data_IF_102204133741
#
_entry.id   IF_102204133741
#
_cell.length_a   1.000
_cell.length_b   1.000
_cell.length_c   1.000
_cell.angle_alpha   90.00
_cell.angle_beta   90.00
_cell.angle_gamma   90.00
#
_symmetry.space_group_name_H-M   'P 1'
#
loop_
_entity.id
_entity.type
_entity.pdbx_description
1 polymer ?
#
# COMPACT_ATOMS: atom_id res chain seq x y z
N UNK A 1 5.15 -34.09 1.39
CA UNK A 1 6.14 -33.42 -0.22
C UNK A 1 5.10 -33.18 -0.97
N UNK A 2 5.59 -32.40 -1.68
CA UNK A 2 4.03 -31.95 -2.84
C UNK A 2 4.46 -32.35 -3.89
N UNK A 3 3.47 -33.15 -4.29
CA UNK A 3 2.91 -33.74 -5.81
C UNK A 3 3.48 -33.20 -6.92
N UNK A 4 4.27 -33.27 -7.62
CA UNK A 4 4.65 -32.96 -8.90
C UNK A 4 4.39 -33.99 -9.75
N UNK A 5 4.00 -33.45 -11.08
CA UNK A 5 3.51 -34.48 -12.10
C UNK A 5 4.13 -34.24 -13.56
N UNK A 6 4.34 -34.99 -14.14
CA UNK A 6 4.58 -34.87 -15.99
C UNK A 6 3.31 -35.59 -16.80
N UNK A 7 3.30 -34.76 -17.41
CA UNK A 7 2.06 -35.16 -18.21
C UNK A 7 2.39 -34.85 -19.83
N UNK A 8 2.54 -36.37 -20.41
CA UNK A 8 3.25 -36.84 -21.65
C UNK A 8 1.69 -37.04 -22.28
N UNK A 9 1.46 -35.87 -23.49
CA UNK A 9 0.80 -35.59 -24.69
C UNK A 9 0.17 -36.94 -25.65
N UNK A 10 -1.08 -36.90 -25.97
CA UNK A 10 -1.38 -38.42 -26.49
C UNK A 10 -0.56 -38.67 -27.60
N UNK A 11 0.07 -39.74 -27.94
CA UNK A 11 0.69 -40.06 -28.87
C UNK A 11 0.11 -40.83 -29.99
N UNK A 12 0.31 -40.15 -31.22
CA UNK A 12 0.00 -40.92 -32.51
C UNK A 12 0.64 -42.03 -32.68
N UNK A 13 -0.15 -43.23 -32.35
CA UNK A 13 0.70 -44.89 -32.63
C UNK A 13 -0.45 -45.33 -33.75
N UNK A 14 0.08 -46.28 -34.31
CA UNK A 14 -0.27 -47.33 -35.56
C UNK A 14 -0.86 -48.33 -34.70
N UNK A 15 -1.82 -49.46 -34.98
CA UNK A 15 -2.28 -50.27 -34.10
C UNK A 15 -1.37 -51.18 -34.29
N UNK A 16 -1.64 -52.20 -32.82
CA UNK A 16 -0.75 -52.99 -32.05
C UNK A 16 0.87 -52.18 -31.71
N UNK A 17 0.98 -50.39 -31.96
CA UNK A 17 1.93 -50.03 -31.57
C UNK A 17 1.91 -49.03 -30.14
N UNK A 18 2.84 -49.73 -28.95
CA UNK A 18 2.55 -48.74 -27.78
C UNK A 18 4.03 -48.05 -27.05
N UNK A 19 4.45 -47.77 -25.81
CA UNK A 19 5.27 -46.68 -25.14
C UNK A 19 5.79 -47.20 -24.31
N UNK A 20 6.60 -47.48 -23.85
CA UNK A 20 7.48 -47.84 -22.87
C UNK A 20 7.61 -46.43 -22.25
N UNK A 21 7.88 -46.15 -20.86
CA UNK A 21 8.35 -44.95 -20.30
C UNK A 21 8.71 -45.05 -19.03
N UNK A 22 10.34 -44.69 -18.74
CA UNK A 22 10.98 -45.05 -17.08
C UNK A 22 11.19 -43.50 -17.02
N UNK A 23 11.52 -43.15 -15.71
CA UNK A 23 11.83 -41.93 -15.07
C UNK A 23 12.78 -42.15 -14.42
N UNK A 24 14.04 -41.55 -13.93
CA UNK A 24 14.78 -41.91 -12.87
C UNK A 24 15.16 -39.86 -12.40
N UNK A 25 15.50 -39.93 -11.36
CA UNK A 25 16.24 -38.98 -10.10
C UNK A 25 17.50 -39.21 -10.63
N UNK A 26 17.89 -37.54 -11.34
CA UNK A 26 19.38 -37.14 -11.36
C UNK A 26 19.94 -36.51 -10.47
N UNK A 27 21.31 -37.58 -9.92
CA UNK A 27 22.19 -37.70 -10.57
C UNK A 27 22.00 -39.14 -10.61
N UNK A 28 21.50 -39.68 -9.66
CA UNK A 28 21.99 -41.44 -9.38
C UNK A 28 20.47 -42.16 -8.62
N UNK A 29 19.46 -42.07 -9.32
CA UNK A 29 17.99 -42.76 -9.03
C UNK A 29 17.88 -43.52 -9.50
N UNK A 30 17.62 -44.59 -9.38
CA UNK A 30 17.11 -45.92 -9.88
C UNK A 30 16.17 -45.73 -10.55
N UNK A 31 15.61 -46.28 -12.05
CA UNK A 31 14.54 -46.35 -12.84
C UNK A 31 13.20 -46.82 -12.80
N UNK A 32 12.30 -46.58 -12.61
CA UNK A 32 11.15 -46.47 -11.94
C UNK A 32 10.35 -46.30 -13.43
N UNK A 33 9.68 -47.66 -14.08
CA UNK A 33 8.70 -47.81 -15.32
C UNK A 33 7.38 -47.79 -15.00
N UNK A 34 7.15 -47.24 -16.22
CA UNK A 34 5.37 -47.50 -16.62
C UNK A 34 5.48 -47.84 -17.97
N UNK A 35 4.40 -49.15 -18.09
CA UNK A 35 4.13 -49.39 -19.59
C UNK A 35 2.87 -48.78 -19.90
N UNK A 36 2.22 -47.94 -20.88
CA UNK A 36 1.19 -47.42 -20.85
C UNK A 36 1.09 -48.19 -22.28
N UNK A 37 0.14 -48.85 -22.74
CA UNK A 37 -0.46 -49.63 -23.66
C UNK A 37 -1.67 -48.85 -24.74
N UNK A 38 -2.37 -47.76 -24.33
CA UNK A 38 -2.81 -46.81 -24.81
C UNK A 38 -2.65 -45.65 -25.52
N UNK A 39 -3.71 -44.54 -26.61
CA UNK A 39 -3.01 -43.57 -26.88
C UNK A 39 -3.70 -42.52 -25.92
N UNK A 40 -3.91 -42.80 -24.67
CA UNK A 40 -4.58 -41.42 -23.88
C UNK A 40 -3.02 -40.89 -23.32
N UNK A 41 -3.17 -39.70 -22.75
CA UNK A 41 -2.37 -38.89 -21.88
C UNK A 41 -2.01 -39.47 -20.90
N UNK A 42 -0.91 -39.77 -20.67
CA UNK A 42 -0.26 -40.13 -19.47
C UNK A 42 0.12 -39.39 -18.34
N UNK A 43 0.08 -39.56 -17.38
CA UNK A 43 0.36 -38.24 -16.34
C UNK A 43 1.19 -39.66 -15.36
N UNK A 44 2.36 -39.03 -14.63
CA UNK A 44 3.52 -39.56 -13.82
C UNK A 44 3.08 -38.84 -12.41
N UNK A 45 2.10 -39.12 -11.45
CA UNK A 45 2.49 -38.27 -9.86
C UNK A 45 3.04 -38.71 -9.00
N UNK A 46 2.58 -37.96 -7.81
CA UNK A 46 3.52 -38.55 -6.62
C UNK A 46 5.81 -38.28 -7.01
N UNK A 47 5.50 -37.36 -7.42
CA UNK A 47 7.13 -37.06 -7.75
C UNK A 47 7.34 -36.37 -7.18
N UNK A 48 8.68 -36.25 -6.34
CA UNK A 48 9.14 -34.99 -5.62
C UNK A 48 10.13 -34.10 -6.70
N UNK A 49 10.24 -32.60 -6.05
CA UNK A 49 10.34 -31.79 -6.74
C UNK A 49 12.23 -31.80 -7.17
N UNK A 50 12.78 -32.09 -8.09
CA UNK A 50 14.50 -32.04 -8.34
C UNK A 50 13.98 -32.45 -10.35
N UNK A 51 15.55 -32.64 -10.45
CA UNK A 51 15.67 -32.73 -11.59
C UNK A 51 15.38 -34.53 -12.09
N UNK A 52 14.77 -34.74 -13.33
CA UNK A 52 14.61 -36.13 -13.55
C UNK A 52 15.23 -36.41 -14.68
N UNK A 53 15.05 -37.78 -15.24
CA UNK A 53 15.74 -38.22 -16.82
C UNK A 53 14.53 -38.83 -17.03
N UNK A 54 13.17 -38.80 -17.98
CA UNK A 54 12.83 -39.35 -18.79
C UNK A 54 13.33 -40.14 -20.17
N UNK A 55 12.71 -41.51 -20.00
CA UNK A 55 13.14 -42.39 -21.58
C UNK A 55 12.00 -42.68 -22.01
N UNK A 56 12.03 -42.71 -23.08
CA UNK A 56 10.52 -43.09 -24.06
C UNK A 56 11.31 -43.81 -25.03
N UNK A 57 10.50 -45.37 -25.21
CA UNK A 57 11.00 -46.33 -25.80
C UNK A 57 9.47 -46.46 -27.13
N UNK A 58 9.38 -46.41 -28.34
CA UNK A 58 8.74 -47.16 -29.22
C UNK A 58 8.91 -48.51 -29.04
N UNK A 59 7.54 -49.49 -29.23
CA UNK A 59 7.70 -50.78 -29.54
C UNK A 59 6.85 -51.02 -30.74
N UNK A 60 7.44 -51.18 -31.55
CA UNK A 60 6.63 -51.68 -32.82
C UNK A 60 5.69 -52.57 -32.81
N UNK A 61 4.87 -53.26 -33.42
CA UNK A 61 3.49 -54.21 -32.96
C UNK A 61 4.16 -55.34 -33.37
N UNK A 62 5.70 -56.03 -34.01
CA UNK A 62 5.71 -56.61 -34.13
C UNK A 62 7.08 -57.28 -32.76
N UNK A 63 7.12 -56.18 -31.97
CA UNK A 63 7.34 -56.33 -30.41
C UNK A 63 9.11 -55.66 -30.61
N UNK A 64 9.52 -55.00 -32.23
CA UNK A 64 10.76 -54.48 -32.03
C UNK A 64 10.92 -53.22 -31.16
N UNK A 65 11.68 -52.70 -30.47
CA UNK A 65 12.01 -51.71 -29.60
C UNK A 65 12.70 -50.66 -30.56
N UNK A 66 12.43 -49.24 -30.58
CA UNK A 66 12.99 -48.30 -31.45
C UNK A 66 14.21 -47.72 -30.50
N UNK A 67 15.30 -47.45 -31.06
CA UNK A 67 15.90 -46.18 -29.80
C UNK A 67 15.27 -45.42 -28.81
N UNK A 68 16.11 -46.10 -27.72
CA UNK A 68 15.52 -44.66 -26.57
C UNK A 68 15.38 -43.22 -26.84
N UNK A 69 14.90 -42.40 -26.71
CA UNK A 69 14.89 -41.00 -26.60
C UNK A 69 14.62 -40.78 -25.22
N UNK A 70 15.92 -40.02 -24.86
CA UNK A 70 16.17 -39.39 -23.33
C UNK A 70 15.97 -37.41 -23.42
N UNK A 71 14.80 -37.50 -22.56
CA UNK A 71 14.60 -36.24 -22.35
C UNK A 71 15.05 -35.58 -20.69
N UNK A 72 15.88 -34.29 -20.12
CA UNK A 72 15.50 -34.21 -18.73
C UNK A 72 14.72 -32.94 -18.75
N UNK A 73 13.78 -32.79 -17.64
CA UNK A 73 13.60 -32.32 -17.54
C UNK A 73 13.41 -31.66 -15.76
N UNK A 74 13.19 -30.54 -14.91
CA UNK A 74 13.21 -30.16 -13.67
C UNK A 74 11.65 -29.75 -13.09
N UNK A 75 11.57 -30.75 -12.18
CA UNK A 75 10.14 -30.76 -11.51
C UNK A 75 10.17 -29.65 -10.33
N UNK A 76 9.24 -28.52 -10.61
CA UNK A 76 9.37 -27.67 -9.65
C UNK A 76 8.51 -27.91 -8.69
N UNK A 77 8.80 -28.07 -7.25
CA UNK A 77 7.70 -28.05 -6.00
C UNK A 77 7.03 -26.94 -5.32
N UNK A 78 5.96 -27.13 -5.09
CA UNK A 78 5.02 -25.62 -4.43
C UNK A 78 6.13 -25.27 -3.36
N UNK A 79 6.51 -24.04 -3.48
CA UNK A 79 7.27 -23.44 -2.47
C UNK A 79 6.75 -23.64 -0.96
N UNK A 80 7.21 -23.92 -0.06
CA UNK A 80 6.87 -23.75 1.25
C UNK A 80 7.15 -22.35 1.82
N UNK A 81 6.38 -21.38 1.83
CA UNK A 81 6.24 -20.24 2.32
C UNK A 81 6.38 -20.04 3.79
N UNK A 82 6.06 -21.28 4.75
CA UNK A 82 6.25 -21.16 6.08
C UNK A 82 8.05 -20.98 6.26
N UNK A 83 8.76 -21.36 5.87
CA UNK A 83 10.00 -20.72 5.80
C UNK A 83 10.64 -19.01 5.47
N UNK A 84 9.57 -18.36 5.58
CA UNK A 84 9.53 -17.06 5.70
C UNK A 84 8.43 -16.19 6.10
N UNK A 85 8.63 -15.33 7.28
CA UNK A 85 7.71 -14.80 7.78
C UNK A 85 7.79 -13.57 6.86
N UNK A 86 6.81 -13.02 6.66
CA UNK A 86 6.69 -11.63 5.87
C UNK A 86 5.75 -10.60 6.69
N UNK A 87 5.93 -9.22 6.77
CA UNK A 87 5.35 -7.98 7.48
C UNK A 87 4.93 -7.00 5.88
N UNK A 88 4.08 -6.38 6.27
CA UNK A 88 4.12 -4.98 5.45
C UNK A 88 3.57 -3.85 5.85
N UNK A 89 4.19 -2.92 5.59
CA UNK A 89 3.48 -1.09 6.09
C UNK A 89 3.64 -0.37 5.37
N UNK A 90 2.92 1.04 5.54
CA UNK A 90 3.38 2.19 4.50
C UNK A 90 3.99 2.88 5.94
N UNK A 91 5.17 3.35 5.40
CA UNK A 91 5.87 4.60 6.41
C UNK A 91 6.18 5.80 5.69
N UNK A 92 6.23 6.99 5.99
CA UNK A 92 6.85 8.03 5.65
C UNK A 92 8.36 8.25 6.05
N UNK A 93 8.92 8.12 4.56
CA UNK A 93 10.50 8.59 4.39
C UNK A 93 10.60 10.16 3.66
N UNK A 94 10.85 10.86 4.54
CA UNK A 94 11.04 12.59 3.81
C UNK A 94 9.40 12.80 3.34
N UNK A 95 9.20 13.34 2.65
CA UNK A 95 8.24 13.51 2.13
C UNK A 95 7.26 12.40 1.36
N UNK A 96 7.76 11.27 0.90
CA UNK A 96 7.22 9.92 0.38
C UNK A 96 6.79 8.85 1.21
N UNK A 97 5.86 8.62 0.54
CA UNK A 97 5.05 7.20 1.68
C UNK A 97 5.54 6.09 1.33
N UNK A 98 6.09 5.02 1.59
CA UNK A 98 6.68 3.87 0.76
C UNK A 98 6.01 2.23 1.68
N UNK A 99 5.82 1.83 0.22
CA UNK A 99 5.68 0.19 0.89
C UNK A 99 6.55 -0.10 1.76
N UNK A 100 7.41 -0.32 2.68
CA UNK A 100 8.31 -1.49 3.64
C UNK A 100 7.82 -2.85 3.72
N UNK A 101 8.19 -3.66 3.38
CA UNK A 101 8.19 -5.32 3.19
C UNK A 101 9.94 -5.76 3.65
N UNK A 102 8.89 -6.10 5.16
CA UNK A 102 10.14 -6.43 5.93
C UNK A 102 9.57 -8.10 5.82
N UNK A 103 10.95 -8.93 6.09
CA UNK A 103 11.14 -10.31 6.29
C UNK A 103 12.01 -11.37 6.85
N UNK A 104 11.22 -12.64 7.99
CA UNK A 104 12.76 -12.97 8.29
C UNK A 104 12.82 -14.83 7.93
N UNK A 105 14.03 -15.07 7.57
CA UNK A 105 14.08 -16.03 7.33
C UNK A 105 14.19 -17.20 7.99
N UNK A 106 13.96 -18.35 8.02
CA UNK A 106 13.50 -19.50 9.08
C UNK A 106 14.54 -20.26 8.82
N UNK A 107 14.81 -20.98 9.57
CA UNK A 107 15.69 -22.39 9.37
C UNK A 107 15.33 -23.41 8.06
N UNK A 108 16.22 -23.38 7.08
CA UNK A 108 15.63 -24.49 6.26
C UNK A 108 14.92 -23.49 4.81
N UNK A 109 15.11 -22.22 5.37
CA UNK A 109 14.63 -21.10 4.04
C UNK A 109 15.82 -21.59 2.43
N UNK A 110 15.17 -22.20 1.63
CA UNK A 110 15.48 -22.11 -0.03
C UNK A 110 15.10 -20.83 -0.68
N UNK A 111 15.83 -20.17 -1.87
CA UNK A 111 15.06 -18.80 -2.45
C UNK A 111 14.19 -19.87 -3.04
N UNK A 112 13.44 -19.26 -3.88
CA UNK A 112 12.25 -19.59 -4.86
C UNK A 112 13.00 -19.43 -6.28
N UNK A 113 12.70 -20.49 -7.21
CA UNK A 113 13.66 -20.64 -8.19
C UNK A 113 14.17 -19.45 -9.19
N UNK A 114 12.59 -19.05 -9.53
CA UNK A 114 12.53 -17.51 -9.95
C UNK A 114 12.28 -16.35 -9.25
N UNK A 115 12.48 -16.32 -7.85
CA UNK A 115 12.61 -15.50 -7.11
C UNK A 115 10.95 -15.06 -6.60
N UNK A 116 10.73 -13.30 -6.06
CA UNK A 116 9.39 -13.24 -5.48
C UNK A 116 9.12 -12.10 -6.24
N UNK A 117 7.48 -11.83 -5.88
CA UNK A 117 6.93 -10.55 -6.89
C UNK A 117 5.72 -10.06 -5.69
N UNK A 118 5.91 -8.79 -5.48
CA UNK A 118 5.47 -7.72 -4.51
C UNK A 118 4.16 -7.26 -5.39
N UNK A 119 2.92 -7.79 -5.48
CA UNK A 119 1.78 -6.97 -6.02
C UNK A 119 1.34 -6.38 -4.90
N UNK A 120 0.65 -5.27 -5.55
CA UNK A 120 -0.15 -4.46 -4.58
C UNK A 120 -1.09 -3.56 -5.14
N UNK A 121 -2.04 -3.38 -4.66
CA UNK A 121 -3.52 -2.88 -5.07
C UNK A 121 -3.66 -1.70 -4.88
N UNK A 122 -3.63 -0.42 -5.32
CA UNK A 122 -4.32 1.08 -4.97
C UNK A 122 -5.23 1.50 -6.11
N UNK A 123 -6.40 1.84 -5.56
CA UNK A 123 -7.13 2.70 -6.15
C UNK A 123 -7.56 1.83 -7.27
N UNK A 124 -8.06 0.31 -6.96
CA UNK A 124 -8.24 -0.19 -8.12
C UNK A 124 -7.27 -0.66 -9.37
N UNK A 125 -6.31 0.29 -9.31
CA UNK A 125 -4.95 -0.26 -10.22
C UNK A 125 -3.93 -1.62 -9.19
N UNK A 126 -3.38 -2.18 -10.55
CA UNK A 126 -2.96 -3.17 -9.91
C UNK A 126 -1.28 -2.78 -10.18
N UNK A 127 -0.48 -2.88 -9.10
CA UNK A 127 1.21 -2.93 -9.84
C UNK A 127 1.65 -3.79 -9.16
N UNK A 128 3.17 -4.24 -10.02
CA UNK A 128 3.50 -5.18 -9.74
C UNK A 128 5.32 -4.76 -9.81
N UNK A 129 5.92 -4.94 -8.28
CA UNK A 129 7.12 -5.14 -8.40
C UNK A 129 8.20 -6.67 -8.08
N UNK A 130 9.00 -6.71 -9.05
CA UNK A 130 9.61 -8.03 -9.41
C UNK A 130 10.83 -7.66 -8.26
N UNK A 131 11.07 -8.53 -7.54
CA UNK A 131 12.80 -8.97 -6.93
C UNK A 131 13.25 -9.59 -7.73
N UNK A 132 14.25 -9.08 -8.25
CA UNK A 132 15.20 -10.11 -9.33
C UNK A 132 16.37 -10.21 -8.92
N UNK A 133 16.62 -10.02 -7.47
CA UNK A 133 17.93 -10.25 -6.52
C UNK A 133 17.69 -11.86 -5.70
N UNK A 134 18.41 -12.80 -6.11
CA UNK A 134 18.00 -13.87 -5.54
C UNK A 134 19.50 -14.39 -4.74
N UNK A 135 19.82 -14.81 -3.68
CA UNK A 135 18.38 -14.30 -2.47
C UNK A 135 18.10 -13.37 -2.52
N UNK A 136 16.33 -12.99 -1.61
CA UNK A 136 15.47 -11.84 -1.01
C UNK A 136 17.13 -11.04 -0.29
N UNK A 137 16.93 -9.84 -0.60
CA UNK A 137 18.06 -8.92 -0.27
C UNK A 137 18.18 -8.62 1.70
N UNK A 138 19.53 -7.94 1.53
CA UNK A 138 19.99 -7.96 2.98
C UNK A 138 19.06 -6.76 3.26
N UNK A 139 18.11 -6.76 4.35
CA UNK A 139 17.30 -5.62 5.21
C UNK A 139 15.83 -5.30 4.38
N UNK A 140 15.22 -4.01 4.50
CA UNK A 140 13.84 -4.58 4.03
C UNK A 140 13.81 -3.56 2.44
N UNK A 141 12.92 -4.40 1.57
CA UNK A 141 12.02 -3.85 0.71
C UNK A 141 11.67 -2.17 1.13
N UNK A 142 11.68 -1.41 0.46
CA UNK A 142 11.03 0.13 -0.17
C UNK A 142 10.76 0.28 -1.64
N UNK A 143 9.47 0.48 -1.28
CA UNK A 143 8.83 0.82 -3.09
C UNK A 143 8.16 2.31 -2.21
N UNK A 144 8.39 3.35 -3.41
CA UNK A 144 8.04 4.67 -3.21
C UNK A 144 6.19 4.77 -3.66
N UNK A 145 5.70 4.96 -2.99
CA UNK A 145 4.25 5.17 -3.25
C UNK A 145 4.08 6.84 -3.79
N UNK A 146 3.26 6.69 -4.77
CA UNK A 146 2.85 8.01 -5.31
C UNK A 146 1.57 8.54 -4.82
N UNK A 147 0.71 7.95 -3.88
CA UNK A 147 -0.44 7.96 -2.97
C UNK A 147 -0.61 6.81 -1.67
N UNK A 148 -1.24 7.48 -0.76
CA UNK A 148 -1.08 7.33 0.41
C UNK A 148 -2.43 6.63 1.16
N UNK A 149 -3.42 6.13 0.83
CA UNK A 149 -4.51 5.72 0.42
C UNK A 149 -4.33 4.34 0.79
N UNK A 150 -5.14 3.42 1.60
CA UNK A 150 -4.80 1.87 2.15
C UNK A 150 -4.26 1.00 1.14
N UNK A 151 -3.78 0.05 0.91
CA UNK A 151 -3.29 -1.20 -0.16
C UNK A 151 -3.52 -2.47 0.44
N UNK A 152 -3.98 -3.20 -0.72
CA UNK A 152 -3.66 -4.86 -1.03
C UNK A 152 -2.53 -4.98 -1.32
N UNK A 153 -1.12 -5.90 0.01
CA UNK A 153 -0.23 -6.32 -0.38
C UNK A 153 -0.34 -8.01 -0.65
N UNK A 154 0.19 -8.05 -1.84
CA UNK A 154 -0.13 -9.92 -1.72
C UNK A 154 1.86 -10.36 -2.53
N UNK A 155 2.56 -11.06 -1.75
CA UNK A 155 3.89 -11.67 -2.00
C UNK A 155 3.98 -12.94 -2.42
N UNK A 156 3.74 -13.02 -3.83
CA UNK A 156 4.07 -14.45 -4.27
C UNK A 156 5.77 -15.07 -4.17
N UNK A 157 5.99 -16.13 -4.47
CA UNK A 157 6.97 -16.72 -4.76
C UNK A 157 7.00 -17.20 -5.76
N UNK A 158 7.97 -16.95 -7.12
CA UNK A 158 7.52 -17.51 -8.54
C UNK A 158 8.76 -18.85 -8.80
N UNK A 159 7.94 -19.74 -9.55
CA UNK A 159 8.46 -20.99 -9.63
C UNK A 159 8.64 -21.10 -11.21
N UNK A 160 9.11 -20.35 -12.11
CA UNK A 160 9.92 -20.25 -13.15
C UNK A 160 8.58 -20.77 -14.38
N UNK A 161 7.40 -21.54 -14.51
CA UNK A 161 6.63 -21.96 -15.02
C UNK A 161 5.21 -21.12 -15.39
N UNK A 162 5.43 -19.93 -15.39
CA UNK A 162 4.38 -18.96 -14.71
C UNK A 162 3.01 -19.15 -13.43
N UNK A 163 3.77 -19.98 -12.60
CA UNK A 163 3.18 -21.09 -11.50
C UNK A 163 3.55 -20.03 -10.33
N UNK A 164 3.02 -19.28 -9.39
CA UNK A 164 3.15 -18.13 -8.65
C UNK A 164 2.24 -18.63 -7.22
N UNK A 165 2.71 -18.76 -5.82
CA UNK A 165 2.28 -19.08 -4.55
C UNK A 165 2.11 -17.99 -3.90
N UNK A 166 1.06 -17.93 -3.22
CA UNK A 166 0.78 -16.42 -2.56
C UNK A 166 1.40 -17.29 -1.00
N UNK A 167 2.63 -16.45 -0.75
CA UNK A 167 2.97 -16.72 0.72
C UNK A 167 2.55 -15.44 1.95
N UNK A 168 1.94 -14.53 1.50
CA UNK A 168 1.47 -13.29 2.29
C UNK A 168 0.04 -12.11 1.52
N UNK A 169 -0.09 -12.13 2.56
CA UNK A 169 -1.27 -11.32 2.03
C UNK A 169 -2.32 -10.49 3.16
N UNK A 170 -1.61 -8.64 3.25
CA UNK A 170 -2.36 -8.08 3.99
C UNK A 170 -3.09 -6.72 3.17
N UNK A 171 -4.09 -6.05 4.24
CA UNK A 171 -4.21 -4.73 4.08
C UNK A 171 -3.60 -4.13 4.80
N UNK A 172 -2.76 -3.28 4.03
CA UNK A 172 -1.70 -2.29 5.05
C UNK A 172 -2.63 -0.36 5.22
N UNK A 173 -2.53 -0.15 5.86
CA UNK A 173 -3.62 1.24 6.30
C UNK A 173 -2.33 2.35 5.93
N UNK A 174 -2.29 3.63 5.60
CA UNK A 174 -2.17 4.88 5.70
C UNK A 174 -1.65 4.95 7.66
N UNK A 175 -0.44 4.99 7.89
CA UNK A 175 -0.62 5.33 9.64
C UNK A 175 -1.11 6.41 9.96
N UNK A 176 -1.26 6.71 10.83
CA UNK A 176 -2.13 7.51 11.40
C UNK A 176 -1.17 8.94 11.35
N UNK A 177 -1.37 9.70 11.08
CA UNK A 177 -0.69 11.17 11.40
C UNK A 177 -1.57 11.97 12.27
N UNK A 178 -0.79 11.99 13.91
CA UNK A 178 -1.81 12.55 14.52
C UNK A 178 -1.96 14.34 14.11
N UNK A 179 -3.05 14.08 14.68
CA UNK A 179 -3.35 15.71 14.50
C UNK A 179 -3.08 16.61 15.13
N UNK A 180 -2.18 17.93 14.77
CA UNK A 180 -2.12 18.68 15.29
C UNK A 180 -2.80 19.93 15.88
N UNK A 181 -3.08 20.34 16.64
CA UNK A 181 -4.12 21.84 16.40
C UNK A 181 -3.01 23.07 16.44
N UNK A 182 -4.00 23.90 15.46
CA UNK A 182 -3.76 25.56 14.95
C UNK A 182 -2.94 25.71 16.16
N UNK A 183 -2.31 26.71 16.84
CA UNK A 183 -2.28 27.90 17.93
C UNK A 183 -2.09 29.09 17.05
N UNK A 184 -3.00 30.03 18.38
CA UNK A 184 -3.18 31.46 18.12
C UNK A 184 -1.95 32.05 18.34
N UNK A 185 -1.09 32.59 18.14
CA UNK A 185 0.06 33.04 18.14
C UNK A 185 -0.32 34.79 18.70
N UNK A 186 -1.20 35.81 18.51
CA UNK A 186 -1.44 36.55 18.49
C UNK A 186 -3.43 37.10 17.89
N UNK A 187 -4.09 37.69 18.62
CA UNK A 187 -5.45 38.56 17.98
C UNK A 187 -5.43 39.60 17.73
N UNK A 188 -5.25 40.73 17.12
CA UNK A 188 -5.64 42.02 17.15
C UNK A 188 -6.26 42.65 16.27
N UNK A 189 -7.21 43.95 16.58
CA UNK A 189 -7.90 44.63 16.68
C UNK A 189 -7.41 45.84 15.80
N UNK A 190 -7.49 46.42 14.80
CA UNK A 190 -7.28 47.41 13.73
C UNK A 190 -8.30 48.29 13.03
N UNK A 191 -7.78 49.70 13.26
CA UNK A 191 -8.64 50.40 12.43
C UNK A 191 -7.87 50.44 11.50
N UNK A 192 -8.67 50.63 10.16
CA UNK A 192 -8.38 51.40 8.96
C UNK A 192 -8.42 52.60 8.61
N UNK A 193 -6.97 53.68 9.12
CA UNK A 193 -7.08 54.90 9.03
C UNK A 193 -7.69 55.61 7.65
N UNK A 194 -7.97 55.05 6.54
CA UNK A 194 -8.35 55.80 5.26
C UNK A 194 -9.63 55.54 5.15
N UNK A 195 -10.59 54.38 5.54
CA UNK A 195 -11.65 53.90 5.59
C UNK A 195 -12.15 54.06 6.57
N UNK A 196 -11.99 53.94 8.14
CA UNK A 196 -12.57 54.23 9.22
C UNK A 196 -13.13 52.67 9.75
N UNK A 197 -13.21 51.90 8.64
CA UNK A 197 -13.17 50.44 9.09
C UNK A 197 -12.62 49.53 10.14
N UNK A 198 -13.04 48.83 10.79
CA UNK A 198 -12.62 47.75 11.91
C UNK A 198 -12.42 46.36 11.31
N UNK A 199 -11.30 46.06 11.43
CA UNK A 199 -10.56 44.60 11.34
C UNK A 199 -10.35 43.49 12.74
N UNK A 200 -10.57 42.63 12.55
CA UNK A 200 -9.98 41.02 13.25
C UNK A 200 -8.74 40.82 12.53
N UNK A 201 -7.79 40.54 13.03
CA UNK A 201 -6.94 39.32 12.54
C UNK A 201 -6.53 38.48 13.23
N UNK A 202 -6.22 37.53 13.00
CA UNK A 202 -6.18 36.22 14.11
C UNK A 202 -4.60 36.00 13.41
N UNK A 203 -3.30 36.19 13.99
CA UNK A 203 -2.28 35.16 13.47
C UNK A 203 -2.16 33.68 13.97
N UNK A 204 -1.78 33.15 12.99
CA UNK A 204 -1.79 31.61 13.24
C UNK A 204 -1.16 30.98 12.88
N UNK A 205 -0.33 29.76 13.60
CA UNK A 205 0.50 28.88 12.89
C UNK A 205 -0.66 27.39 12.55
N UNK A 206 -0.72 26.96 12.05
CA UNK A 206 -1.67 26.25 10.78
C UNK A 206 -1.24 24.70 12.15
N UNK A 207 -2.48 24.17 11.68
CA UNK A 207 -2.44 22.52 12.25
C UNK A 207 -1.85 21.61 10.98
N UNK A 208 -1.39 20.53 11.65
CA UNK A 208 -1.05 19.55 10.95
C UNK A 208 -1.73 18.16 10.89
N UNK A 209 -2.70 18.01 9.91
CA UNK A 209 -2.30 18.20 8.07
C UNK A 209 -2.63 20.11 8.60
N UNK A 210 -2.55 21.20 7.60
CA UNK A 210 -2.77 22.38 7.45
C UNK A 210 -4.40 22.76 7.55
N UNK A 211 -5.47 23.55 8.23
CA UNK A 211 -6.44 23.33 8.14
C UNK A 211 -6.78 24.90 6.66
N UNK A 212 -7.66 24.17 5.95
CA UNK A 212 -8.13 25.23 4.65
C UNK A 212 -9.18 26.03 4.84
N UNK A 213 -10.46 25.56 5.80
CA UNK A 213 -11.22 26.50 5.93
C UNK A 213 -12.08 26.35 7.85
N UNK A 214 -11.52 26.86 8.41
CA UNK A 214 -11.92 26.95 9.62
C UNK A 214 -12.67 27.52 10.05
N UNK A 215 -13.50 27.24 11.32
CA UNK A 215 -14.72 28.20 11.89
C UNK A 215 -14.02 28.93 12.56
N UNK A 216 -14.80 30.42 12.33
CA UNK A 216 -14.15 31.70 13.17
C UNK A 216 -16.05 32.09 13.89
N UNK A 217 -15.72 32.52 15.02
CA UNK A 217 -17.06 33.15 15.74
C UNK A 217 -16.44 34.53 16.37
N UNK A 218 -17.00 35.61 15.83
CA UNK A 218 -16.90 36.69 16.97
C UNK A 218 -17.75 37.30 17.67
N UNK A 219 -18.15 38.40 18.60
CA UNK A 219 -19.10 38.45 19.23
C UNK A 219 -18.75 39.95 19.90
N UNK A 220 -19.27 41.43 19.48
CA UNK A 220 -19.00 42.30 20.43
C UNK A 220 -19.58 42.46 22.02
N UNK A 221 -18.57 42.75 22.69
CA UNK A 221 -19.00 42.59 24.26
C UNK A 221 -18.50 43.97 25.02
N UNK A 222 -17.88 44.92 24.65
CA UNK A 222 -18.35 45.75 25.02
C UNK A 222 -17.86 47.27 24.04
N UNK A 223 -19.12 48.24 24.11
CA UNK A 223 -20.04 48.37 24.62
C UNK A 223 -21.41 47.49 24.66
N UNK A 224 -22.20 46.93 25.60
CA UNK A 224 -23.52 46.43 26.05
C UNK A 224 -23.89 47.92 25.36
N UNK A 225 -25.11 47.58 24.02
CA UNK A 225 -25.81 48.34 24.16
C UNK A 225 -27.26 47.76 23.53
N UNK A 226 -28.16 48.60 23.78
CA UNK A 226 -29.74 47.86 23.35
C UNK A 226 -29.99 47.86 21.76
N UNK A 227 -28.89 47.44 21.34
CA UNK A 227 -29.12 46.89 19.67
C UNK A 227 -28.37 45.50 19.46
N UNK A 228 -28.49 44.99 18.46
CA UNK A 228 -27.69 43.56 18.63
C UNK A 228 -26.65 43.71 18.27
N UNK A 229 -25.81 42.70 18.91
CA UNK A 229 -24.35 42.91 19.24
C UNK A 229 -23.83 42.68 17.53
N UNK A 230 -22.90 42.78 17.06
CA UNK A 230 -21.85 42.61 16.28
C UNK A 230 -21.37 40.82 16.50
N UNK A 231 -22.14 39.71 15.67
CA UNK A 231 -21.76 38.78 16.02
C UNK A 231 -22.22 37.89 14.76
N UNK A 232 -20.86 37.35 14.80
CA UNK A 232 -21.28 35.92 13.44
C UNK A 232 -20.22 35.30 13.57
N UNK A 233 -20.69 34.00 12.85
CA UNK A 233 -20.58 32.65 12.97
C UNK A 233 -20.01 32.72 11.47
N UNK A 234 -18.77 32.07 10.93
CA UNK A 234 -18.18 31.95 8.91
C UNK A 234 -17.06 30.85 9.20
N UNK A 235 -17.13 30.84 8.10
CA UNK A 235 -15.81 29.83 7.47
C UNK A 235 -15.04 30.71 6.51
N UNK A 236 -13.90 31.26 6.58
CA UNK A 236 -13.22 31.94 5.77
C UNK A 236 -12.28 30.78 4.81
N UNK A 237 -11.71 31.69 3.78
CA UNK A 237 -11.51 30.11 3.03
C UNK A 237 -9.63 30.95 2.93
N UNK A 238 -8.95 29.75 3.60
CA UNK A 238 -7.28 29.93 3.65
C UNK A 238 -6.38 28.68 3.07
N UNK A 239 -5.56 30.08 2.52
CA UNK A 239 -4.05 28.45 1.96
C UNK A 239 -3.71 27.86 2.93
N UNK A 240 -2.85 26.86 2.83
CA UNK A 240 -1.85 25.97 3.47
C UNK A 240 -0.76 26.68 4.20
N UNK A 241 -0.76 27.49 3.67
CA UNK A 241 0.89 28.41 3.90
C UNK A 241 0.46 29.79 4.50
N UNK A 242 -1.29 29.87 4.79
CA UNK A 242 -1.55 31.09 5.39
C UNK A 242 -1.44 31.55 7.29
N UNK A 243 -0.51 32.76 7.44
CA UNK A 243 -0.29 32.55 8.46
C UNK A 243 -1.06 33.73 9.64
N UNK A 244 -2.11 34.69 8.94
CA UNK A 244 -3.16 35.29 8.92
C UNK A 244 -4.46 35.13 8.49
N UNK A 245 -5.89 35.36 9.33
CA UNK A 245 -7.02 35.74 8.75
C UNK A 245 -7.67 36.66 9.53
N UNK A 246 -7.58 38.08 8.46
CA UNK A 246 -8.54 39.23 8.99
C UNK A 246 -9.62 39.37 8.11
N UNK A 247 -10.57 39.39 8.80
CA UNK A 247 -12.12 40.12 8.16
C UNK A 247 -12.78 41.26 8.96
N UNK A 248 -13.54 42.01 8.95
CA UNK A 248 -14.23 43.03 9.28
C UNK A 248 -15.46 42.91 10.22
N UNK A 249 -15.15 44.11 10.92
CA UNK A 249 -16.57 43.77 11.72
C UNK A 249 -16.79 44.97 11.93
N UNK A 250 -18.22 45.22 12.17
CA UNK A 250 -18.83 46.37 12.32
C UNK A 250 -19.59 46.55 13.80
N UNK A 251 -18.32 47.50 14.23
CA UNK A 251 -18.79 47.72 16.18
C UNK A 251 -20.15 48.69 15.90
N UNK A 252 -21.26 48.42 16.75
CA UNK A 252 -22.68 48.86 16.81
C UNK A 252 -22.68 50.50 16.72
N UNK A 253 -23.11 51.07 15.62
CA UNK A 253 -23.13 52.48 16.03
C UNK A 253 -24.02 53.22 16.92
N UNK A 254 -25.08 52.30 17.98
CA UNK A 254 -25.44 53.14 18.50
C UNK A 254 -24.87 53.15 20.01
N UNK A 255 -23.50 52.29 19.72
CA UNK A 255 -22.57 52.47 21.16
C UNK A 255 -21.42 53.44 21.11
N UNK A 256 -21.52 54.92 22.01
CA UNK A 256 -21.04 55.79 22.33
C UNK A 256 -19.66 55.47 23.06
N UNK A 257 -18.96 54.55 22.99
CA UNK A 257 -17.58 54.12 23.53
C UNK A 257 -16.58 54.64 22.92
N UNK A 258 -15.59 55.09 23.26
CA UNK A 258 -13.91 55.40 23.06
C UNK A 258 -12.96 53.67 22.49
N UNK A 259 -14.19 52.68 23.54
CA UNK A 259 -13.07 51.37 23.26
C UNK A 259 -14.07 50.46 22.69
N UNK A 260 -13.72 49.27 22.08
CA UNK A 260 -14.80 48.39 21.37
C UNK A 260 -13.80 47.30 21.64
N UNK A 261 -14.59 46.70 22.62
CA UNK A 261 -14.20 44.67 22.84
C UNK A 261 -14.60 43.38 21.94
N UNK A 262 -14.27 42.98 21.36
CA UNK A 262 -14.95 41.48 20.82
C UNK A 262 -14.10 40.40 21.50
N UNK A 263 -15.11 39.50 21.78
CA UNK A 263 -14.52 37.51 22.06
C UNK A 263 -14.80 37.10 21.00
N UNK A 264 -13.83 35.81 20.63
CA UNK A 264 -14.32 35.07 19.74
C UNK A 264 -13.62 34.26 20.04
N UNK A 265 -13.69 32.46 18.48
CA UNK A 265 -13.11 31.82 18.66
C UNK A 265 -13.00 31.28 17.41
N UNK A 266 -11.77 30.54 17.18
CA UNK A 266 -11.65 29.90 16.19
C UNK A 266 -11.24 28.48 16.20
N UNK A 267 -12.05 27.39 15.27
CA UNK A 267 -11.99 25.76 15.08
C UNK A 267 -11.23 25.51 14.59
N UNK A 268 -10.18 25.11 14.20
CA UNK A 268 -9.59 24.13 13.19
C UNK A 268 -10.01 22.68 12.51
N UNK A 269 -9.24 22.25 11.49
CA UNK A 269 -10.05 20.95 10.88
C UNK A 269 -9.70 19.49 12.43
N UNK A 270 -8.55 19.76 13.23
CA UNK A 270 -8.45 18.89 14.35
C UNK A 270 -9.37 19.24 15.21
N UNK A 271 -10.10 19.86 15.07
CA UNK A 271 -11.26 20.28 16.47
C UNK A 271 -10.29 20.99 17.33
N UNK A 272 -9.70 21.73 17.69
CA UNK A 272 -8.95 22.39 18.18
C UNK A 272 -9.57 23.67 18.39
N UNK A 273 -9.76 24.15 19.69
CA UNK A 273 -10.34 25.36 20.02
C UNK A 273 -9.69 26.62 20.39
N UNK A 274 -9.63 27.45 19.80
CA UNK A 274 -9.17 28.79 20.40
C UNK A 274 -9.69 30.42 20.37
N UNK A 275 -10.20 30.74 22.18
CA UNK A 275 -10.51 31.49 22.46
C UNK A 275 -9.53 32.92 22.46
N UNK A 276 -10.51 33.91 21.78
CA UNK A 276 -9.88 35.28 21.60
C UNK A 276 -10.40 36.50 22.34
N UNK A 277 -9.81 37.72 22.86
CA UNK A 277 -10.64 38.88 23.94
C UNK A 277 -9.65 40.07 22.84
N UNK A 278 -10.00 40.81 22.08
CA UNK A 278 -9.67 41.92 21.39
C UNK A 278 -10.32 43.34 21.87
N UNK A 279 -9.60 44.01 21.52
CA UNK A 279 -9.93 45.39 21.64
C UNK A 279 -9.19 46.35 21.14
N UNK A 280 -9.85 47.79 20.43
CA UNK A 280 -9.70 49.09 19.67
C UNK A 280 -9.96 49.93 20.28
N UNK A 281 -9.50 51.28 20.32
CA UNK A 281 -9.85 52.47 20.47
C UNK A 281 -10.65 53.25 19.10
N UNK A 282 -11.72 54.25 19.32
CA UNK A 282 -12.16 54.48 18.31
C UNK A 282 -11.32 55.94 17.96
N UNK A 283 -10.70 56.08 18.77
CA UNK A 283 -9.28 57.18 18.11
C UNK A 283 -8.04 56.88 18.16
#
# INVERSE_FOLDING_TARGET
MPNATITIPQPVLTAGQYFKTRHRLLPSGGWSGYTNRTNATFTITGLVAAQYQLEVILVKADGTQCPAIYKTFTLIGDYDCTKVTFGAQMIKVGSVYNLQVTYTKNAGYVAPPCGWQIVYVHNSTTYNYTITSLPLPTGNIRIPLTNNNGLLVSIFSDLCSGKKKLCYEADVTKPYEPCANMTLVSAVMTKNPSTGLFYITLNILQSAPPTTTPMVYYKQTNPLSSGLPDEKLFTPTISSTATAISFQVTPNPAAISEVFTYTGYIRDACTGLFTYTVSCSRF
#
